data_IF_035276737232
#
_entry.id   IF_035276737232
#
_cell.length_a   1.000
_cell.length_b   1.000
_cell.length_c   1.000
_cell.angle_alpha   90.00
_cell.angle_beta   90.00
_cell.angle_gamma   90.00
#
_symmetry.space_group_name_H-M   'P 1'
#
loop_
_entity.id
_entity.type
_entity.pdbx_description
1 polymer ?
#
# COMPACT_ATOMS: atom_id res chain seq x y z
N UNK A 1 18.51 10.40 17.46
CA UNK A 1 17.10 10.30 17.35
C UNK A 1 17.04 11.15 16.64
N UNK A 2 16.16 11.16 15.76
CA UNK A 2 15.47 11.97 14.50
C UNK A 2 13.84 12.17 14.62
N UNK A 3 13.47 13.12 14.51
CA UNK A 3 11.95 13.52 14.11
C UNK A 3 10.88 13.60 13.12
N UNK A 4 10.08 12.39 12.94
CA UNK A 4 9.46 11.48 11.91
C UNK A 4 8.26 11.77 11.89
N UNK A 5 7.78 12.07 11.11
CA UNK A 5 6.31 12.49 10.92
C UNK A 5 5.43 11.31 9.87
N UNK A 6 4.69 10.50 10.28
CA UNK A 6 4.15 9.57 9.44
C UNK A 6 2.32 10.00 9.32
N UNK A 7 2.34 10.58 7.88
CA UNK A 7 0.77 10.82 7.67
C UNK A 7 0.00 9.56 6.98
N UNK A 8 -1.12 8.89 7.45
CA UNK A 8 -1.70 7.87 7.40
C UNK A 8 -1.28 6.25 8.06
N UNK A 9 -0.71 7.06 9.61
CA UNK A 9 -0.38 5.95 10.25
C UNK A 9 -1.41 5.40 11.28
N UNK A 10 -2.97 5.25 11.08
CA UNK A 10 -4.02 4.77 11.41
C UNK A 10 -3.79 3.90 10.19
N UNK A 11 -3.54 3.84 9.26
CA UNK A 11 -3.30 2.24 8.35
C UNK A 11 -2.60 1.21 8.39
N UNK A 12 -2.85 0.82 7.58
CA UNK A 12 -1.85 -0.94 7.46
C UNK A 12 -0.80 -0.25 7.10
N UNK A 13 -0.25 -0.17 6.10
CA UNK A 13 1.62 0.39 6.28
C UNK A 13 1.60 1.31 7.15
N UNK A 14 1.14 2.45 7.20
CA UNK A 14 1.63 3.39 8.30
C UNK A 14 1.74 2.90 9.72
N UNK A 15 0.93 2.29 10.55
CA UNK A 15 0.93 1.24 11.76
C UNK A 15 2.56 0.41 11.63
N UNK A 16 3.03 -0.43 10.89
CA UNK A 16 3.59 -0.75 10.42
C UNK A 16 4.94 0.19 10.17
N UNK A 17 5.11 0.73 9.85
CA UNK A 17 6.14 1.85 9.86
C UNK A 17 6.62 2.48 11.09
N UNK A 18 5.16 3.09 11.71
CA UNK A 18 5.44 3.77 12.78
C UNK A 18 6.40 2.82 14.33
N UNK A 19 5.91 1.13 14.09
CA UNK A 19 6.64 0.41 14.58
C UNK A 19 7.97 0.46 14.61
N UNK A 20 8.26 0.48 13.32
CA UNK A 20 9.64 0.06 12.35
C UNK A 20 10.60 1.62 13.15
N UNK A 21 10.12 2.48 12.94
CA UNK A 21 11.00 4.36 13.26
C UNK A 21 11.30 3.54 15.08
N UNK A 22 10.10 3.54 15.68
CA UNK A 22 10.39 3.47 17.18
C UNK A 22 11.29 2.47 17.17
N UNK A 23 11.29 1.50 16.70
CA UNK A 23 12.72 0.41 16.90
C UNK A 23 13.85 0.66 16.89
N UNK A 24 13.95 2.03 15.50
CA UNK A 24 14.95 2.31 15.05
C UNK A 24 15.19 3.83 16.12
N UNK A 25 14.71 3.61 17.25
CA UNK A 25 15.18 4.59 18.10
C UNK A 25 14.68 6.40 17.78
N UNK A 26 13.74 6.20 16.82
CA UNK A 26 13.29 7.51 16.18
C UNK A 26 12.06 7.99 17.24
N UNK A 27 11.83 9.81 17.61
CA UNK A 27 10.86 10.18 17.77
C UNK A 27 9.49 10.23 16.81
N UNK A 28 8.45 9.50 16.71
CA UNK A 28 7.53 9.60 16.06
C UNK A 28 6.55 9.86 16.35
N UNK A 29 5.33 10.88 15.73
CA UNK A 29 4.66 11.74 15.15
C UNK A 29 3.70 11.04 14.12
N UNK A 30 2.71 10.18 14.62
CA UNK A 30 1.48 9.57 13.81
C UNK A 30 0.36 10.67 13.13
N UNK A 31 0.00 10.60 12.36
CA UNK A 31 -1.21 11.37 11.66
C UNK A 31 -2.04 10.50 10.94
N UNK A 32 -3.57 10.64 11.00
CA UNK A 32 -4.46 10.05 9.96
C UNK A 32 -5.93 10.60 10.48
N UNK A 33 -6.69 10.47 9.68
CA UNK A 33 -8.29 10.60 10.10
C UNK A 33 -8.83 9.62 10.93
N UNK A 34 -8.54 8.37 11.39
CA UNK A 34 -8.38 7.48 12.48
C UNK A 34 -7.64 6.77 12.69
N UNK A 35 -7.36 6.44 13.82
CA UNK A 35 -6.96 4.93 14.81
C UNK A 35 -6.76 4.15 14.10
N UNK A 36 -5.05 3.12 14.35
CA UNK A 36 -5.10 1.74 13.99
C UNK A 36 -6.10 0.67 14.49
N UNK A 37 -6.91 0.06 13.73
CA UNK A 37 -7.74 -0.48 14.12
C UNK A 37 -7.56 -1.69 14.67
N UNK A 38 -6.62 -2.17 14.16
CA UNK A 38 -6.12 -3.69 15.07
C UNK A 38 -5.38 -3.48 16.31
N UNK A 39 -4.51 -2.41 16.47
CA UNK A 39 -3.50 -2.45 17.73
C UNK A 39 -3.56 -1.05 18.25
N UNK A 40 -3.30 -0.50 19.42
CA UNK A 40 -2.70 0.59 19.56
C UNK A 40 -1.54 0.92 18.87
N UNK A 41 -1.41 2.64 18.42
CA UNK A 41 0.17 2.96 17.91
C UNK A 41 0.85 3.17 18.91
N UNK A 42 2.43 2.74 18.24
CA UNK A 42 3.72 3.09 19.05
C UNK A 42 4.24 4.65 18.48
N UNK A 43 3.35 5.36 18.46
CA UNK A 43 3.65 6.55 17.93
C UNK A 43 3.88 7.14 18.89
N UNK A 44 4.95 8.29 19.43
CA UNK A 44 4.92 9.13 20.98
C UNK A 44 3.91 10.35 20.26
N UNK A 45 3.58 10.85 19.87
CA UNK A 45 2.36 11.35 19.54
C UNK A 45 1.40 10.55 18.51
N UNK A 46 0.29 11.25 18.78
CA UNK A 46 -0.55 10.74 17.58
C UNK A 46 -1.45 12.01 17.58
N UNK A 47 -2.21 12.58 15.99
CA UNK A 47 -3.18 13.54 15.38
C UNK A 47 -4.32 12.88 15.28
N UNK A 48 -5.22 12.56 15.37
CA UNK A 48 -6.57 12.14 14.94
C UNK A 48 -6.94 13.58 13.86
N UNK A 49 -6.17 13.90 12.58
CA UNK A 49 -5.94 14.80 11.82
C UNK A 49 -6.86 14.31 10.33
N UNK A 50 -7.76 14.96 10.03
CA UNK A 50 -8.30 15.45 8.28
C UNK A 50 -7.03 16.25 7.96
N UNK A 51 -5.74 15.27 6.79
CA UNK A 51 -5.10 16.00 6.12
C UNK A 51 -5.35 16.58 5.16
N UNK A 52 -6.89 16.99 4.25
CA UNK A 52 -7.76 17.25 3.64
C UNK A 52 -7.62 19.21 4.23
N UNK A 53 -7.49 19.41 5.13
CA UNK A 53 -7.71 20.33 6.05
C UNK A 53 -6.24 21.39 6.15
N UNK A 54 -5.74 22.08 5.57
CA UNK A 54 -5.22 22.56 5.45
C UNK A 54 -4.27 23.07 6.99
N UNK A 55 -5.51 23.70 7.51
CA UNK A 55 -5.36 24.42 8.78
C UNK A 55 -4.89 22.97 9.76
N UNK A 56 -4.84 21.74 9.75
CA UNK A 56 -4.48 20.92 10.41
C UNK A 56 -3.44 20.40 10.32
N UNK A 57 -2.85 20.78 8.57
CA UNK A 57 -0.96 19.92 8.08
C UNK A 57 -0.12 21.02 8.86
N UNK A 58 -0.99 22.15 8.73
CA UNK A 58 -0.01 23.59 9.58
C UNK A 58 0.55 23.61 10.86
N UNK A 59 -0.77 22.50 11.76
CA UNK A 59 -0.48 22.92 13.00
C UNK A 59 0.29 21.55 12.72
N UNK A 60 0.56 20.32 12.23
CA UNK A 60 0.98 19.36 12.12
C UNK A 60 2.47 19.37 11.78
N UNK A 61 3.15 19.84 10.70
CA UNK A 61 4.41 20.22 10.25
C UNK A 61 4.68 21.47 10.82
N UNK A 62 5.84 21.06 11.72
CA UNK A 62 6.75 21.77 12.41
C UNK A 62 8.06 21.71 11.50
N UNK A 63 8.84 23.01 12.06
CA UNK A 63 10.30 22.72 11.42
C UNK A 63 11.01 21.91 12.08
N UNK A 64 11.29 21.42 12.87
CA UNK A 64 11.88 20.62 13.57
C UNK A 64 11.59 19.28 13.00
N UNK A 65 10.97 18.84 12.36
CA UNK A 65 10.82 17.53 11.65
C UNK A 65 11.64 17.13 10.82
N UNK A 66 12.29 15.87 10.54
CA UNK A 66 13.70 15.32 9.89
C UNK A 66 13.10 14.49 8.72
N UNK A 67 11.83 14.26 8.57
CA UNK A 67 11.13 13.26 7.51
C UNK A 67 9.57 13.32 7.91
N UNK A 68 9.44 13.05 6.45
CA UNK A 68 7.78 13.10 6.25
C UNK A 68 7.76 11.62 5.53
N UNK A 69 6.43 11.00 6.15
CA UNK A 69 6.64 10.11 5.60
C UNK A 69 5.04 9.91 5.53
N UNK A 70 4.34 10.05 3.82
CA UNK A 70 2.90 10.80 2.97
C UNK A 70 2.62 9.40 2.64
N UNK A 71 1.73 8.88 3.40
CA UNK A 71 1.34 7.62 3.03
C UNK A 71 -0.49 7.45 2.92
N UNK A 72 -1.07 8.80 3.58
CA UNK A 72 -2.24 9.14 3.62
C UNK A 72 -3.04 9.33 2.32
N UNK A 73 -3.92 8.43 2.02
CA UNK A 73 -4.85 8.47 0.45
C UNK A 73 -6.12 7.75 0.93
N UNK A 74 -6.74 8.51 -0.20
CA UNK A 74 -8.03 7.63 -0.23
C UNK A 74 -7.64 6.50 -1.06
N UNK A 75 -8.11 5.32 -0.72
CA UNK A 75 -8.11 4.05 -1.50
C UNK A 75 -8.22 2.99 -0.94
N UNK A 76 -8.11 1.93 -1.25
CA UNK A 76 -8.79 0.41 -0.99
C UNK A 76 -9.02 -0.22 -2.22
N UNK A 77 -9.57 -1.77 -2.03
CA UNK A 77 -9.32 -3.14 -2.95
C UNK A 77 -9.52 -2.85 -4.47
N UNK A 78 -10.13 -3.67 -5.26
CA UNK A 78 -10.54 -3.41 -6.42
C UNK A 78 -11.83 -3.11 -6.44
N UNK A 79 -12.57 -3.70 -5.88
CA UNK A 79 -14.15 -3.23 -5.46
C UNK A 79 -14.73 -1.86 -4.75
N UNK A 80 -13.61 -1.33 -4.01
CA UNK A 80 -13.10 0.54 -4.58
C UNK A 80 -13.01 1.27 -5.56
N UNK A 81 -12.03 0.53 -6.08
CA UNK A 81 -11.28 1.36 -7.00
C UNK A 81 -11.81 1.43 -8.25
N UNK A 82 -12.45 0.49 -8.66
CA UNK A 82 -12.45 0.14 -10.10
C UNK A 82 -14.22 -0.18 -10.61
N UNK A 83 -14.74 0.16 -9.28
CA UNK A 83 -16.30 0.67 -9.67
C UNK A 83 -16.51 1.87 -10.46
N UNK A 84 -15.92 3.23 -10.15
CA UNK A 84 -16.54 4.35 -10.82
C UNK A 84 -17.12 5.14 -9.54
N UNK A 85 -17.55 4.29 -8.45
CA UNK A 85 -18.98 5.44 -7.98
C UNK A 85 -17.97 6.25 -6.75
N UNK A 86 -16.59 5.90 -6.65
CA UNK A 86 -14.99 7.00 -5.81
C UNK A 86 -14.35 7.98 -6.16
N UNK A 87 -14.91 7.36 -7.83
CA UNK A 87 -13.81 8.42 -8.47
C UNK A 87 -13.47 9.84 -8.39
N UNK A 88 -14.88 10.21 -7.57
CA UNK A 88 -14.05 12.31 -7.74
C UNK A 88 -13.75 12.59 -5.97
N UNK A 89 -14.33 11.46 -4.80
CA UNK A 89 -13.68 11.12 -3.84
C UNK A 89 -12.00 10.92 -3.53
N UNK A 90 -11.46 9.84 -4.25
CA UNK A 90 -10.35 9.41 -4.67
C UNK A 90 -9.43 10.33 -5.39
N UNK A 91 -9.84 11.32 -6.49
CA UNK A 91 -9.17 12.12 -6.74
C UNK A 91 -8.94 13.11 -5.98
N UNK A 92 -9.98 14.12 -5.56
CA UNK A 92 -10.16 15.04 -4.48
C UNK A 92 -9.13 14.80 -3.40
N UNK A 93 -9.70 14.01 -2.62
CA UNK A 93 -9.01 13.74 -1.16
C UNK A 93 -7.33 13.70 -1.12
N UNK A 94 -7.36 12.57 -1.68
CA UNK A 94 -5.65 12.79 -2.24
C UNK A 94 -4.90 13.46 -2.52
N UNK A 95 -5.34 14.09 -3.60
CA UNK A 95 -4.82 15.16 -4.38
C UNK A 95 -4.30 16.28 -3.30
N UNK A 96 -5.84 16.79 -2.54
CA UNK A 96 -6.09 17.98 -1.53
C UNK A 96 -4.70 17.69 -0.18
N UNK A 97 -4.49 16.44 0.14
CA UNK A 97 -3.55 15.49 1.07
C UNK A 97 -2.25 16.19 0.42
N UNK A 98 -1.72 15.94 -0.54
CA UNK A 98 -0.40 16.03 -1.14
C UNK A 98 -0.18 17.07 -1.56
N UNK A 99 -1.30 18.40 -1.87
CA UNK A 99 -0.88 19.50 -2.12
C UNK A 99 -0.72 20.48 -0.58
N UNK A 100 -1.53 19.79 0.31
CA UNK A 100 -1.28 20.77 1.20
C UNK A 100 -0.05 20.30 2.14
N UNK A 101 0.29 19.00 1.87
CA UNK A 101 1.77 18.62 2.51
C UNK A 101 2.93 19.08 1.78
N UNK A 102 2.54 19.39 0.70
CA UNK A 102 4.13 19.99 0.04
C UNK A 102 3.86 21.00 0.01
N UNK A 103 3.02 22.33 0.14
CA UNK A 103 2.97 23.64 0.54
C UNK A 103 3.70 23.90 1.74
N UNK A 104 3.18 23.14 2.70
CA UNK A 104 3.34 23.39 4.26
C UNK A 104 5.15 22.97 4.33
N UNK A 105 5.56 21.58 4.02
CA UNK A 105 6.34 21.18 4.09
C UNK A 105 7.75 22.74 3.87
N UNK A 106 7.40 23.47 2.80
CA UNK A 106 8.25 24.48 1.91
C UNK A 106 7.91 25.27 2.75
N UNK A 107 6.85 26.13 3.20
CA UNK A 107 6.67 26.96 4.23
C UNK A 107 7.32 26.50 5.68
N UNK A 108 8.08 25.54 5.95
CA UNK A 108 8.17 25.24 7.77
C UNK A 108 9.60 25.02 7.38
N UNK A 109 10.52 24.55 5.63
CA UNK A 109 11.63 24.29 5.61
C UNK A 109 11.89 23.49 6.18
N UNK A 110 10.86 21.79 5.88
CA UNK A 110 11.32 20.74 6.06
C UNK A 110 11.44 19.93 4.75
N UNK A 111 12.34 19.55 4.64
CA UNK A 111 13.05 19.19 3.00
C UNK A 111 12.82 17.58 2.95
N UNK A 112 12.80 16.39 3.80
CA UNK A 112 12.85 15.49 3.50
C UNK A 112 11.49 15.10 3.03
N UNK A 113 11.13 14.20 2.01
CA UNK A 113 9.61 13.37 1.88
C UNK A 113 9.83 11.86 1.78
N UNK A 114 9.28 10.98 2.16
CA UNK A 114 8.52 9.72 1.20
C UNK A 114 7.54 9.90 0.88
N UNK A 115 7.11 9.22 -0.04
CA UNK A 115 5.92 9.34 -0.99
C UNK A 115 5.45 8.14 -1.42
N UNK A 116 4.68 7.75 -1.15
CA UNK A 116 4.06 6.02 -1.15
C UNK A 116 3.26 6.26 -2.53
N UNK A 117 3.96 6.10 -3.79
CA UNK A 117 2.72 6.10 -4.95
C UNK A 117 2.46 4.30 -5.47
N UNK A 118 1.82 4.27 -6.46
CA UNK A 118 1.31 2.95 -6.76
C UNK A 118 1.61 2.61 -8.50
N UNK A 119 1.32 0.91 -8.44
CA UNK A 119 1.49 0.72 -9.71
C UNK A 119 0.36 0.51 -10.55
N UNK A 120 -0.85 1.07 -9.61
CA UNK A 120 -1.90 1.71 -10.61
C UNK A 120 -1.52 3.01 -11.42
N UNK A 121 -0.64 3.40 -11.26
CA UNK A 121 -0.20 4.41 -11.80
C UNK A 121 0.47 4.13 -13.35
N UNK A 122 1.06 3.10 -13.68
CA UNK A 122 1.58 2.16 -14.71
C UNK A 122 0.01 1.97 -15.95
N UNK A 123 0.60 2.56 -17.41
CA UNK A 123 -0.61 2.79 -18.13
C UNK A 123 -1.45 0.68 -18.38
N UNK A 124 -2.30 0.83 -18.59
CA UNK A 124 -3.50 -0.17 -19.21
C UNK A 124 -2.94 -1.21 -20.15
N UNK A 125 -2.50 -0.83 -21.32
CA UNK A 125 -2.17 -1.19 -22.30
C UNK A 125 -0.85 -2.25 -21.93
N UNK A 126 0.40 -1.81 -21.02
CA UNK A 126 1.11 -2.56 -20.63
C UNK A 126 0.80 -3.66 -19.35
N UNK A 127 -0.63 -4.01 -19.07
CA UNK A 127 -0.83 -4.96 -18.65
C UNK A 127 -2.27 -5.92 -18.82
N UNK A 128 -1.68 -6.53 -20.07
CA UNK A 128 -3.16 -7.00 -20.95
C UNK A 128 -2.61 -8.46 -20.74
N UNK A 129 -1.23 -8.61 -20.97
CA UNK A 129 -0.62 -9.95 -21.11
C UNK A 129 -0.63 -10.72 -19.49
N UNK A 130 -1.00 -11.55 -18.74
CA UNK A 130 -1.34 -12.26 -17.60
C UNK A 130 0.15 -12.89 -17.20
N UNK A 131 0.98 -13.17 -17.98
CA UNK A 131 2.63 -13.68 -18.41
C UNK A 131 3.39 -12.31 -18.09
N UNK A 132 3.49 -11.61 -18.77
CA UNK A 132 4.49 -10.88 -19.22
C UNK A 132 4.03 -9.60 -19.15
N UNK A 133 3.21 -8.67 -17.81
CA UNK A 133 3.44 -7.51 -18.05
C UNK A 133 4.64 -6.60 -17.78
N UNK A 134 4.65 -5.34 -18.84
CA UNK A 134 5.50 -4.87 -19.33
C UNK A 134 6.48 -3.00 -17.97
N UNK A 135 5.93 -3.76 -16.86
CA UNK A 135 5.73 -2.63 -15.65
C UNK A 135 7.61 -2.03 -14.90
N UNK A 136 8.31 -1.82 -15.91
CA UNK A 136 9.69 -0.84 -16.14
C UNK A 136 8.78 0.10 -15.45
N UNK A 137 10.62 1.14 -14.60
CA UNK A 137 9.92 2.30 -14.46
C UNK A 137 9.72 3.57 -15.52
N UNK A 138 10.27 3.21 -16.37
CA UNK A 138 10.45 3.94 -17.77
C UNK A 138 9.10 3.62 -18.55
N UNK A 139 8.29 2.72 -18.37
CA UNK A 139 7.16 2.16 -19.33
C UNK A 139 5.79 3.09 -18.27
N UNK A 140 6.21 3.97 -17.72
CA UNK A 140 4.93 4.91 -17.23
C UNK A 140 4.72 5.89 -18.17
N UNK A 141 5.26 5.96 -19.05
CA UNK A 141 4.52 6.89 -20.42
C UNK A 141 4.96 6.52 -21.67
N UNK A 142 3.77 6.82 -22.46
CA UNK A 142 2.85 7.50 -22.35
C UNK A 142 1.63 6.79 -21.15
N UNK A 143 1.13 7.76 -20.47
CA UNK A 143 0.08 7.82 -19.07
C UNK A 143 -0.98 7.09 -19.77
N UNK A 144 -1.68 6.57 -19.12
CA UNK A 144 -3.11 5.78 -19.40
C UNK A 144 -2.99 4.80 -18.42
N UNK A 145 -2.93 5.29 -16.90
CA UNK A 145 -3.82 4.64 -15.68
C UNK A 145 -5.07 4.07 -15.62
N UNK A 146 -5.09 2.85 -15.61
CA UNK A 146 -6.53 1.99 -15.33
C UNK A 146 -7.70 2.61 -14.51
N UNK A 147 -7.25 3.66 -13.45
CA UNK A 147 -8.19 4.50 -12.99
C UNK A 147 -8.07 5.38 -12.25
N UNK A 148 -8.66 6.29 -12.11
CA UNK A 148 -8.65 7.82 -11.46
C UNK A 148 -7.79 7.44 -10.21
N UNK A 149 -7.67 6.51 -9.62
CA UNK A 149 -6.34 6.39 -8.37
C UNK A 149 -5.40 6.31 -8.61
N UNK A 150 -5.00 5.76 -10.31
CA UNK A 150 -3.68 5.45 -10.56
C UNK A 150 -3.40 7.18 -11.37
N UNK A 151 -4.67 7.54 -11.58
CA UNK A 151 -4.18 8.98 -12.47
C UNK A 151 -3.61 9.97 -11.22
N UNK A 152 -4.25 9.99 -10.10
CA UNK A 152 -3.93 10.45 -8.94
C UNK A 152 -2.57 10.14 -8.69
N UNK A 153 -2.25 9.34 -8.03
CA UNK A 153 -0.77 8.80 -7.67
C UNK A 153 0.40 9.47 -8.90
N UNK A 154 0.19 9.34 -10.25
CA UNK A 154 0.82 9.74 -11.19
C UNK A 154 1.07 11.29 -11.05
N UNK A 155 0.41 12.38 -10.84
CA UNK A 155 -0.28 13.42 -10.50
C UNK A 155 0.63 14.25 -9.28
N UNK A 156 0.72 13.46 -8.06
CA UNK A 156 1.48 13.19 -6.94
C UNK A 156 2.87 12.89 -7.39
N UNK A 157 3.07 11.74 -8.00
CA UNK A 157 4.45 11.77 -8.37
C UNK A 157 5.25 12.87 -8.90
N UNK A 158 4.50 13.79 -9.89
CA UNK A 158 4.88 14.66 -10.93
C UNK A 158 4.64 16.22 -9.59
N UNK A 159 3.85 16.46 -8.80
CA UNK A 159 4.05 17.76 -7.94
C UNK A 159 5.41 17.24 -6.63
N UNK A 160 5.45 16.21 -6.10
CA UNK A 160 6.63 16.18 -5.76
C UNK A 160 8.10 16.18 -5.93
N UNK A 161 8.10 15.91 -7.46
CA UNK A 161 9.01 16.48 -8.40
C UNK A 161 9.62 17.23 -8.76
N UNK A 162 8.17 18.12 -9.35
CA UNK A 162 8.33 19.56 -9.23
C UNK A 162 8.77 20.16 -8.47
N UNK A 163 8.25 19.85 -6.93
CA UNK A 163 8.54 20.55 -5.73
C UNK A 163 10.18 20.61 -5.62
N UNK A 164 10.54 19.25 -5.65
CA UNK A 164 11.66 19.41 -5.54
C UNK A 164 12.99 19.91 -5.95
N UNK A 165 12.29 19.93 -7.78
CA UNK A 165 12.99 20.77 -8.48
C UNK A 165 13.32 22.13 -8.24
N UNK A 166 11.81 22.50 -7.87
CA UNK A 166 11.82 24.56 -7.47
C UNK A 166 11.97 24.53 -6.18
N UNK A 167 11.57 23.96 -4.96
CA UNK A 167 11.89 23.95 -3.81
C UNK A 167 12.63 23.32 -3.05
N UNK A 168 13.48 22.51 -4.12
CA UNK A 168 14.44 21.95 -3.21
C UNK A 168 14.36 21.01 -2.02
N UNK A 169 13.13 20.41 -2.16
CA UNK A 169 12.57 18.53 -1.50
C UNK A 169 13.38 17.83 -1.98
N UNK A 170 13.66 16.97 -1.15
CA UNK A 170 14.71 15.47 -1.31
C UNK A 170 13.16 14.68 -1.43
N UNK A 171 12.15 14.72 -2.52
CA UNK A 171 11.25 13.57 -2.47
C UNK A 171 12.07 12.11 -2.95
N UNK A 172 11.65 10.90 -1.69
CA UNK A 172 11.79 9.89 -2.50
C UNK A 172 10.51 9.05 -2.70
N UNK A 173 10.38 7.99 -4.28
CA UNK A 173 9.02 8.19 -3.86
C UNK A 173 9.11 6.59 -4.79
N UNK A 174 8.24 5.30 -3.62
CA UNK A 174 8.08 4.26 -3.94
C UNK A 174 6.52 4.11 -4.89
N UNK A 175 6.99 3.03 -6.05
CA UNK A 175 5.67 2.74 -6.73
C UNK A 175 5.10 1.22 -5.95
N UNK A 176 4.27 1.40 -4.96
CA UNK A 176 4.37 0.17 -4.36
C UNK A 176 3.01 -0.89 -5.52
N UNK A 177 3.33 -2.22 -5.28
CA UNK A 177 3.02 -3.33 -5.96
C UNK A 177 2.48 -3.93 -4.98
N UNK A 178 0.68 -4.28 -4.67
CA UNK A 178 0.18 -5.26 -4.17
C UNK A 178 0.44 -5.40 -2.63
N UNK A 179 1.12 -4.58 -1.62
CA UNK A 179 1.56 -5.17 -0.78
C UNK A 179 0.31 -5.52 0.17
N UNK A 180 1.01 -6.99 1.56
CA UNK A 180 -0.11 -7.70 2.00
C UNK A 180 0.63 -8.10 3.52
N UNK A 181 0.11 -8.06 4.21
CA UNK A 181 0.24 -8.97 5.62
C UNK A 181 -0.74 -8.56 6.88
N UNK A 182 -0.67 -8.65 8.10
CA UNK A 182 -1.55 -8.96 9.31
C UNK A 182 -1.49 -7.52 9.29
N UNK A 183 -2.76 -7.03 10.30
CA UNK A 183 -3.45 -5.94 10.55
C UNK A 183 -3.82 -4.77 9.25
N UNK A 184 -3.89 -5.68 8.36
CA UNK A 184 -4.70 -4.63 6.89
C UNK A 184 -6.31 -4.97 6.94
N UNK A 185 -7.04 -3.96 6.24
CA UNK A 185 -8.38 -4.68 5.95
C UNK A 185 -8.60 -5.85 5.48
N UNK A 186 -9.40 -6.74 6.18
CA UNK A 186 -9.90 -8.06 5.66
C UNK A 186 -10.80 -8.70 5.84
N UNK A 187 -12.25 -7.47 6.04
CA UNK A 187 -13.57 -7.61 6.25
C UNK A 187 -14.62 -6.97 5.82
N UNK A 188 -14.15 -5.37 5.65
CA UNK A 188 -14.58 -4.40 5.48
C UNK A 188 -15.22 -3.91 4.14
N UNK A 189 -15.02 -4.66 3.08
CA UNK A 189 -14.66 -4.38 1.54
C UNK A 189 -14.05 -3.23 0.75
N UNK A 190 -12.86 -3.04 1.36
CA UNK A 190 -11.77 -2.52 1.38
C UNK A 190 -10.50 -3.41 1.10
N UNK A 191 -10.69 -4.87 1.45
CA UNK A 191 -9.72 -6.11 1.60
C UNK A 191 -9.06 -6.04 0.33
N UNK A 192 -7.43 -6.31 0.28
CA UNK A 192 -7.12 -7.00 -1.09
C UNK A 192 -7.48 -8.43 -1.14
N UNK A 193 -6.70 -8.94 -2.37
CA UNK A 193 -6.97 -10.07 -2.54
C UNK A 193 -6.19 -11.15 -1.71
N UNK A 194 -5.22 -11.06 -1.08
CA UNK A 194 -4.66 -11.61 -0.13
C UNK A 194 -5.31 -12.32 0.95
N UNK A 195 -6.02 -11.15 1.72
CA UNK A 195 -6.93 -10.66 2.97
C UNK A 195 -8.02 -11.39 2.91
N UNK A 196 -8.88 -10.95 1.59
CA UNK A 196 -10.08 -11.44 0.85
C UNK A 196 -9.99 -13.37 0.91
N UNK A 197 -8.84 -13.69 0.08
CA UNK A 197 -9.31 -15.09 0.13
C UNK A 197 -8.52 -15.90 1.18
N UNK A 198 -7.67 -15.53 2.29
CA UNK A 198 -7.29 -15.74 3.41
C UNK A 198 -8.38 -16.28 4.20
N UNK A 199 -9.30 -15.07 4.41
CA UNK A 199 -10.82 -14.86 5.12
C UNK A 199 -11.54 -16.21 4.50
N UNK A 200 -11.87 -16.15 3.30
CA UNK A 200 -13.00 -17.04 2.59
C UNK A 200 -12.53 -18.57 2.97
N UNK A 201 -10.70 -18.77 2.63
CA UNK A 201 -10.54 -20.13 2.86
C UNK A 201 -10.35 -20.77 4.67
N UNK A 202 -10.30 -19.77 5.46
CA UNK A 202 -10.47 -19.55 6.58
C UNK A 202 -11.86 -20.08 7.14
N UNK A 203 -13.04 -19.15 6.48
CA UNK A 203 -14.14 -19.66 6.39
C UNK A 203 -14.91 -20.73 5.84
N UNK A 204 -14.73 -21.00 4.78
CA UNK A 204 -15.14 -21.98 3.52
C UNK A 204 -15.61 -23.32 4.52
N UNK A 205 -16.53 -24.12 4.41
CA UNK A 205 -17.01 -25.44 4.52
C UNK A 205 -16.65 -26.54 3.31
N UNK A 206 -15.52 -25.85 1.86
CA UNK A 206 -15.35 -27.01 1.09
C UNK A 206 -15.36 -25.88 -0.32
N UNK A 207 -15.38 -25.11 -0.38
CA UNK A 207 -16.29 -23.90 -1.82
C UNK A 207 -15.80 -22.64 -1.31
N UNK A 208 -15.18 -21.47 -2.11
CA UNK A 208 -15.61 -20.17 -1.87
C UNK A 208 -15.45 -19.70 -3.63
N UNK A 209 -16.06 -18.35 -3.68
CA UNK A 209 -15.89 -17.46 -4.81
C UNK A 209 -15.01 -17.32 -5.43
N UNK A 210 -14.51 -16.81 -6.26
CA UNK A 210 -12.98 -16.01 -6.92
C UNK A 210 -13.75 -15.13 -8.80
N UNK A 211 -13.54 -14.11 -8.09
CA UNK A 211 -14.02 -12.95 -9.47
C UNK A 211 -13.21 -13.39 -10.70
N UNK A 212 -14.04 -13.56 -11.76
CA UNK A 212 -13.61 -13.47 -13.03
C UNK A 212 -13.04 -15.33 -13.26
N UNK A 213 -12.09 -15.51 -14.00
CA UNK A 213 -11.72 -17.00 -14.70
C UNK A 213 -10.94 -17.24 -13.50
N UNK A 214 -10.05 -16.04 -12.55
CA UNK A 214 -9.12 -16.41 -11.84
C UNK A 214 -8.12 -16.55 -12.37
N UNK A 215 -7.18 -16.63 -14.20
CA UNK A 215 -6.03 -16.49 -14.37
C UNK A 215 -5.21 -15.43 -14.46
N UNK A 216 -6.34 -14.22 -14.28
CA UNK A 216 -5.33 -13.02 -13.84
C UNK A 216 -4.60 -13.08 -12.33
N UNK A 217 -3.27 -12.43 -13.10
CA UNK A 217 -1.54 -12.54 -12.58
C UNK A 217 -1.85 -10.98 -11.69
N UNK A 218 -0.80 -11.37 -10.33
CA UNK A 218 -0.08 -10.59 -9.67
C UNK A 218 1.02 -11.09 -8.64
N UNK A 219 1.63 -10.28 -8.26
CA UNK A 219 2.59 -10.16 -7.53
C UNK A 219 2.50 -9.31 -6.51
N UNK A 220 2.55 -10.43 -5.58
CA UNK A 220 2.29 -9.44 -3.69
C UNK A 220 4.29 -9.21 -3.09
N UNK A 221 3.78 -8.01 -2.46
CA UNK A 221 4.63 -8.01 -1.28
C UNK A 221 4.47 -8.02 -0.13
N UNK A 222 5.03 -8.81 0.73
CA UNK A 222 5.18 -8.72 1.97
C UNK A 222 5.06 -7.45 2.85
N UNK A 223 4.59 -7.39 4.08
CA UNK A 223 4.34 -6.01 4.77
C UNK A 223 6.26 -5.95 4.78
N UNK A 224 6.88 -6.91 6.09
CA UNK A 224 8.05 -6.67 5.97
C UNK A 224 9.44 -5.80 5.08
N UNK A 225 9.27 -6.88 4.14
CA UNK A 225 9.56 -6.14 3.31
C UNK A 225 9.63 -5.01 2.13
N UNK A 226 8.28 -4.63 2.24
CA UNK A 226 7.64 -3.48 2.12
C UNK A 226 8.56 -2.36 3.25
N UNK A 227 8.24 -2.77 4.51
CA UNK A 227 8.79 -1.63 5.50
C UNK A 227 10.04 -1.65 5.04
N UNK A 228 10.92 -2.42 4.75
CA UNK A 228 12.75 -2.42 4.89
C UNK A 228 12.99 -1.61 3.44
N UNK A 229 12.16 -1.98 2.36
CA UNK A 229 12.01 -1.38 0.89
C UNK A 229 12.04 0.39 1.38
N UNK A 230 10.96 0.84 2.38
CA UNK A 230 10.94 2.19 2.58
C UNK A 230 11.76 2.76 3.49
N UNK A 231 12.63 2.21 4.09
CA UNK A 231 13.93 2.52 4.88
C UNK A 231 14.93 2.99 3.61
N UNK A 232 15.26 1.89 3.11
CA UNK A 232 16.48 1.86 2.13
C UNK A 232 16.02 3.01 1.17
N UNK A 233 15.55 2.75 0.64
CA UNK A 233 14.69 3.96 -0.53
C UNK A 233 14.85 5.30 0.30
N UNK A 234 14.38 5.72 1.58
CA UNK A 234 14.52 6.95 2.00
C UNK A 234 15.93 7.09 2.41
N UNK A 235 16.59 6.01 2.85
CA UNK A 235 18.15 6.56 2.96
C UNK A 235 19.10 6.85 1.53
N UNK A 236 18.62 6.72 0.53
CA UNK A 236 19.52 6.84 -0.38
C UNK A 236 18.99 8.17 -1.34
N UNK A 237 19.82 8.28 -1.93
CA UNK A 237 19.92 9.98 -2.73
C UNK A 237 19.19 9.73 -3.92
N UNK A 238 18.59 8.69 -4.40
CA UNK A 238 17.18 8.36 -5.47
C UNK A 238 16.48 9.49 -5.50
N UNK A 239 16.27 10.67 -6.75
CA UNK A 239 15.60 11.52 -7.05
C UNK A 239 14.06 11.47 -7.97
N UNK A 240 14.41 9.75 -8.27
CA UNK A 240 12.92 9.23 -9.32
C UNK A 240 11.99 8.04 -8.72
N UNK A 241 10.94 8.13 -8.80
CA UNK A 241 10.45 7.16 -8.76
C UNK A 241 10.99 5.62 -8.82
N UNK A 242 10.94 4.40 -7.61
CA UNK A 242 11.78 3.20 -7.96
C UNK A 242 10.20 1.89 -7.54
N UNK A 243 10.14 1.10 -8.34
CA UNK A 243 9.49 -0.06 -7.83
C UNK A 243 9.61 -0.73 -7.21
N UNK A 244 8.80 -0.89 -5.93
CA UNK A 244 8.88 -1.59 -4.52
C UNK A 244 7.64 -2.66 -4.69
N UNK A 245 7.95 -3.90 -4.88
CA UNK A 245 6.80 -4.94 -5.41
C UNK A 245 7.94 -6.29 -5.14
N UNK A 246 7.09 -7.50 -5.53
CA UNK A 246 7.78 -8.35 -5.78
C UNK A 246 7.74 -8.73 -7.36
N UNK A 247 8.82 -9.02 -7.45
CA UNK A 247 8.77 -10.01 -9.38
C UNK A 247 7.73 -11.59 -9.39
N UNK A 248 8.04 -12.35 -8.69
CA UNK A 248 6.80 -13.24 -8.39
C UNK A 248 5.45 -12.94 -8.94
N UNK A 249 5.23 -13.50 -10.20
CA UNK A 249 3.25 -13.61 -10.59
C UNK A 249 2.92 -15.11 -9.98
N UNK A 250 1.82 -15.13 -9.28
CA UNK A 250 0.60 -15.88 -8.54
C UNK A 250 -0.68 -15.60 -9.50
N UNK A 251 -1.23 -16.58 -10.32
CA UNK A 251 -2.68 -16.35 -10.52
C UNK A 251 -3.53 -16.11 -9.68
N UNK A 252 -4.62 -15.68 -9.42
CA UNK A 252 -6.21 -15.68 -8.36
C UNK A 252 -6.19 -17.19 -8.29
N UNK A 253 -6.67 -18.13 -8.70
CA UNK A 253 -6.58 -19.40 -8.25
C UNK A 253 -5.33 -20.03 -7.97
N UNK A 254 -4.23 -20.29 -8.08
CA UNK A 254 -3.02 -20.71 -7.73
C UNK A 254 -2.65 -20.05 -6.48
N UNK A 255 -3.29 -18.20 -5.77
CA UNK A 255 -2.96 -18.08 -4.36
C UNK A 255 -4.41 -19.06 -3.77
N UNK A 256 -5.20 -19.22 -4.31
CA UNK A 256 -6.22 -20.26 -3.69
C UNK A 256 -6.00 -21.12 -3.23
N UNK A 257 -5.21 -21.76 -4.07
CA UNK A 257 -4.69 -23.14 -3.88
C UNK A 257 -3.30 -22.80 -2.78
N UNK A 258 -2.53 -22.09 -2.76
CA UNK A 258 -1.39 -22.22 -2.17
C UNK A 258 -1.82 -22.04 -0.63
N UNK A 259 -3.41 -20.89 -0.40
CA UNK A 259 -3.86 -20.11 0.71
C UNK A 259 -4.69 -22.05 1.17
N UNK A 260 -5.20 -22.43 1.02
CA UNK A 260 -5.65 -23.84 1.11
C UNK A 260 -4.65 -24.92 1.35
N UNK A 261 -3.78 -25.08 0.66
CA UNK A 261 -2.19 -25.43 1.51
C UNK A 261 -2.04 -25.20 2.54
N UNK A 262 -1.74 -23.99 2.82
CA UNK A 262 -1.55 -23.39 4.55
C UNK A 262 -2.90 -23.69 4.99
N UNK A 263 -3.42 -23.52 5.33
CA UNK A 263 -4.83 -23.92 5.76
C UNK A 263 -4.64 -24.97 5.59
N UNK A 264 -4.64 -26.15 5.02
CA UNK A 264 -4.25 -27.71 5.39
C UNK A 264 -5.89 -28.05 5.22
N UNK A 265 -6.87 -26.88 4.33
CA UNK A 265 -8.09 -27.31 3.67
C UNK A 265 -8.67 -27.71 2.18
N UNK A 266 -8.67 -28.56 1.65
CA UNK A 266 -9.54 -28.60 0.49
C UNK A 266 -10.66 -28.06 -0.06
N UNK A 267 -10.43 -27.28 -1.00
CA UNK A 267 -11.54 -26.35 -0.93
C UNK A 267 -11.38 -25.92 -2.90
N UNK A 268 -12.91 -26.11 -3.23
CA UNK A 268 -13.38 -25.84 -4.90
C UNK A 268 -13.59 -24.64 -4.89
N UNK A 269 -12.77 -23.97 -6.20
CA UNK A 269 -13.37 -23.07 -6.83
C UNK A 269 -14.30 -22.67 -7.55
N UNK A 270 -15.21 -21.58 -6.82
CA UNK A 270 -16.72 -21.47 -8.39
C UNK A 270 -16.32 -19.77 -8.44
N UNK A 271 -15.91 -19.79 -10.07
CA UNK A 271 -15.71 -18.36 -10.52
C UNK A 271 -16.99 -18.02 -10.46
N UNK A 272 -17.29 -16.69 -10.46
CA UNK A 272 -18.83 -15.82 -10.39
C UNK A 272 -17.68 -14.27 -11.23
N UNK A 273 -18.88 -13.77 -12.09
CA UNK A 273 -18.59 -12.22 -12.70
C UNK A 273 -18.25 -11.38 -11.65
N UNK A 274 -17.29 -10.71 -11.66
CA UNK A 274 -16.87 -9.74 -11.04
C UNK A 274 -15.84 -8.53 -11.39
N UNK A 275 -15.47 -7.66 -10.46
CA UNK A 275 -14.28 -6.82 -11.31
C UNK A 275 -12.93 -7.33 -11.24
N UNK A 276 -12.18 -7.44 -12.41
CA UNK A 276 -11.18 -8.09 -12.31
C UNK A 276 -9.69 -6.91 -12.07
N UNK A 277 -10.00 -5.72 -12.70
CA UNK A 277 -8.86 -4.87 -12.86
C UNK A 277 -8.09 -5.13 -14.35
N UNK A 278 -6.56 -5.10 -14.82
CA UNK A 278 -5.76 -5.42 -15.22
C UNK A 278 -5.41 -7.10 -15.21
N UNK A 279 -5.01 -7.59 -16.48
CA UNK A 279 -4.91 -9.19 -16.30
C UNK A 279 -3.67 -9.29 -15.46
N UNK A 280 -2.54 -8.48 -15.94
CA UNK A 280 -0.73 -9.11 -15.47
C UNK A 280 -0.43 -8.14 -14.38
N UNK A 281 0.13 -7.92 -13.38
CA UNK A 281 0.71 -7.26 -12.88
C UNK A 281 2.00 -7.49 -11.63
N UNK A 282 3.15 -7.37 -12.35
CA UNK A 282 4.45 -7.37 -11.64
C UNK A 282 4.85 -6.03 -10.88
N UNK A 283 6.26 -5.85 -9.84
CA UNK A 283 7.27 -5.20 -10.22
C UNK A 283 8.80 -5.78 -10.63
N UNK A 284 9.05 -4.73 -11.62
CA UNK A 284 10.31 -5.00 -12.21
C UNK A 284 11.52 -4.33 -11.51
N UNK A 285 12.37 -4.98 -10.89
CA UNK A 285 13.38 -4.89 -10.03
C UNK A 285 14.75 -4.64 -9.85
N UNK A 286 15.24 -4.28 -11.65
CA UNK A 286 16.27 -3.73 -11.59
C UNK A 286 16.76 -2.69 -11.37
N UNK A 287 16.00 -1.61 -12.05
CA UNK A 287 16.18 -0.36 -11.27
C UNK A 287 16.69 -0.17 -9.63
N UNK A 288 15.80 -0.70 -8.93
CA UNK A 288 15.46 -0.50 -7.66
C UNK A 288 17.36 -1.58 -7.08
N UNK A 289 17.77 -2.92 -7.69
CA UNK A 289 18.51 -3.07 -7.50
C UNK A 289 19.27 -2.33 -8.04
N UNK A 290 19.69 -1.89 -8.92
CA UNK A 290 20.67 -1.17 -9.57
C UNK A 290 21.12 0.29 -8.85
N UNK A 291 20.16 0.82 -8.12
CA UNK A 291 20.20 1.80 -7.28
C UNK A 291 20.82 1.99 -5.94
N UNK A 292 20.12 0.88 -5.58
CA UNK A 292 20.74 1.22 -3.86
C UNK A 292 20.66 -0.45 -3.63
N UNK A 293 21.12 -1.24 -4.51
CA UNK A 293 22.17 -2.87 -4.06
C UNK A 293 20.89 -3.18 -3.36
N UNK A 294 19.84 -3.29 -3.58
CA UNK A 294 18.89 -4.50 -2.69
C UNK A 294 17.96 -4.50 -3.93
N UNK A 295 16.57 -5.72 -3.71
CA UNK A 295 15.43 -5.44 -4.07
C UNK A 295 14.83 -6.60 -3.05
N UNK A 296 13.34 -6.70 -3.20
CA UNK A 296 12.51 -7.30 -1.73
C UNK A 296 13.06 -8.72 -2.60
N UNK A 297 12.82 -9.86 -1.59
CA UNK A 297 12.95 -11.07 -1.89
C UNK A 297 11.65 -11.86 -2.73
N UNK A 298 11.06 -13.52 -2.75
CA UNK A 298 10.23 -13.87 -2.56
C UNK A 298 10.17 -14.21 -0.89
N UNK A 299 8.97 -13.40 -0.62
CA UNK A 299 8.50 -14.41 0.54
C UNK A 299 6.82 -14.51 0.79
N UNK A 300 6.39 -14.87 -0.19
CA UNK A 300 4.63 -15.11 -0.28
C UNK A 300 4.49 -16.14 0.43
N UNK A 301 4.90 -17.42 0.59
CA UNK A 301 4.33 -18.25 1.12
C UNK A 301 4.56 -18.10 3.14
N UNK A 302 5.92 -17.93 3.03
CA UNK A 302 5.92 -17.47 4.76
C UNK A 302 4.74 -15.73 4.69
N UNK A 303 4.23 -14.80 3.74
CA UNK A 303 3.62 -13.96 4.31
C UNK A 303 2.22 -14.37 4.42
N UNK A 304 1.61 -15.02 3.28
CA UNK A 304 0.52 -16.11 3.65
C UNK A 304 0.45 -16.74 4.95
N UNK A 305 1.35 -17.49 4.95
CA UNK A 305 0.79 -18.31 6.56
C UNK A 305 0.94 -16.58 7.72
N UNK A 306 1.45 -16.11 7.77
CA UNK A 306 1.52 -15.09 9.02
C UNK A 306 0.00 -14.03 8.79
N UNK A 307 -0.21 -13.59 7.72
CA UNK A 307 -1.77 -13.29 7.31
C UNK A 307 -2.95 -14.36 7.78
N UNK A 308 -2.98 -15.32 6.74
CA UNK A 308 -3.57 -16.71 7.26
C UNK A 308 -4.16 -16.65 8.93
N UNK A 309 -2.90 -16.82 9.64
CA UNK A 309 -2.85 -16.74 10.90
C UNK A 309 -3.69 -16.23 11.59
N UNK A 310 -3.25 -14.85 11.31
CA UNK A 310 -3.18 -13.31 11.69
C UNK A 310 -5.27 -13.30 11.50
N UNK A 311 -5.58 -13.05 10.15
CA UNK A 311 -7.19 -13.52 9.79
C UNK A 311 -7.96 -14.85 10.65
N UNK A 312 -7.09 -15.90 10.76
CA UNK A 312 -7.76 -16.78 11.47
C UNK A 312 -8.08 -16.55 13.17
N UNK A 313 -7.42 -16.24 13.49
CA UNK A 313 -7.20 -15.53 14.97
C UNK A 313 -8.55 -14.68 15.30
N UNK A 314 -8.46 -13.30 14.41
CA UNK A 314 -9.34 -12.57 14.51
C UNK A 314 -10.92 -12.90 13.93
N UNK A 315 -10.89 -14.28 13.41
CA UNK A 315 -12.16 -14.66 12.94
C UNK A 315 -12.52 -15.83 13.92
N UNK A 316 -11.84 -15.96 14.83
CA UNK A 316 -12.03 -16.75 16.07
C UNK A 316 -12.85 -15.53 17.26
N UNK A 317 -11.82 -14.96 17.51
CA UNK A 317 -12.49 -13.65 18.80
C UNK A 317 -13.31 -13.12 18.26
N UNK A 318 -13.94 -13.10 16.87
CA UNK A 318 -14.94 -12.12 16.88
C UNK A 318 -16.21 -13.16 16.85
N UNK A 319 -16.27 -14.78 16.72
CA UNK A 319 -17.38 -15.45 17.16
C UNK A 319 -16.99 -15.53 18.38
N UNK A 320 -16.61 -15.55 19.45
CA UNK A 320 -16.32 -15.42 20.59
C UNK A 320 -17.05 -14.49 21.29
N UNK A 321 -17.05 -13.03 20.98
CA UNK A 321 -17.27 -11.91 21.22
C UNK A 321 -19.06 -12.02 20.68
N UNK A 322 -19.02 -12.54 19.54
CA UNK A 322 -20.63 -12.29 19.20
C UNK A 322 -21.20 -13.65 19.90
N UNK A 323 -20.84 -14.76 20.62
CA UNK A 323 -21.53 -15.65 21.37
C UNK A 323 -21.47 -15.59 23.33
N UNK A 324 -20.80 -14.07 23.52
CA UNK A 324 -20.65 -13.27 25.08
C UNK A 324 -21.75 -12.40 24.73
N UNK A 325 -22.37 -11.54 23.69
CA UNK A 325 -23.22 -10.74 23.50
C UNK A 325 -24.65 -11.09 23.45
#
# INVERSE_FOLDING_TARGET
MKKMLVCGAGGFIGGHLVTSLKQQGHYVIGADIKQHEYKKTDADEFYQYDLREQSNVRKLITSDIDTIYQLAADMGGAGYIFTGNNDADIMHNSAMINLNIAEEMVKKGVRNVFYTSSACMYPSHNQEDPDNPLLSEESAYPANPDSEYGWEKLFSERLYMSFARNHGLRARIARLHNVFGPQGSWNNGKEKAPAALCRKVAQSTGEIEVWGPGVQTRSFLYIDECIEGIHRIQASDCGFPLNLGSERMISINGLVELISTIAKKSVKINNVPGPLGVMGRNSHNQLIHDTIGWAPQDNLEYGLEQTYAWISNMIEHNIADAKTA
#
